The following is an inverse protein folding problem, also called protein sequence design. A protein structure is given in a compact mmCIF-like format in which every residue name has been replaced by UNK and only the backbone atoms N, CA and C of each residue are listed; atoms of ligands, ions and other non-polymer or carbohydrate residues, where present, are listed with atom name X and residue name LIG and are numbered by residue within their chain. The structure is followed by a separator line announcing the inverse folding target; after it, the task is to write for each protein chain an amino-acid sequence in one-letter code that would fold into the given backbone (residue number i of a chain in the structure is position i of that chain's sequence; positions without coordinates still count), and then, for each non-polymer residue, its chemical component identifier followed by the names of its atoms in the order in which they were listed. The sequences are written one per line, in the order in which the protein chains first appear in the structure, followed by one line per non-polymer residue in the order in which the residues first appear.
data_IF_581117286033
#
_entry.id   IF_581117286033
#
_cell.length_a   1.000
_cell.length_b   1.000
_cell.length_c   1.000
_cell.angle_alpha   90.00
_cell.angle_beta   90.00
_cell.angle_gamma   90.00
#
_symmetry.space_group_name_H-M   'P 1'
#
loop_
_entity.id
_entity.type
_entity.pdbx_description
1 polymer ?
#
# COMPACT_ATOMS: atom_id res chain seq x y z
N UNK A 1 21.64 -9.88 3.18
CA UNK A 1 21.36 -8.38 3.12
C UNK A 1 22.59 -7.67 3.08
N UNK A 2 22.70 -6.53 2.52
CA UNK A 2 23.87 -5.50 2.74
C UNK A 2 24.47 -5.12 3.95
N UNK A 3 23.09 -5.00 5.15
CA UNK A 3 23.27 -3.94 6.17
C UNK A 3 24.61 -4.59 6.93
N UNK A 4 25.04 -6.00 6.73
CA UNK A 4 25.60 -5.90 8.07
C UNK A 4 27.23 -5.83 7.41
N UNK A 5 27.36 -4.68 6.29
CA UNK A 5 28.73 -4.52 5.63
C UNK A 5 28.13 -2.89 6.07
N UNK A 6 27.23 -2.16 6.50
CA UNK A 6 26.96 -0.95 6.38
C UNK A 6 27.64 -0.22 7.27
N UNK A 7 28.89 1.00 6.72
CA UNK A 7 29.52 1.77 7.46
C UNK A 7 29.12 3.04 8.38
N UNK A 8 27.94 3.37 7.60
CA UNK A 8 27.50 4.69 7.89
C UNK A 8 25.80 4.54 9.00
N UNK A 9 25.77 5.69 9.47
CA UNK A 9 25.04 5.83 10.70
C UNK A 9 24.02 5.79 10.19
N UNK A 10 23.10 6.26 9.37
CA UNK A 10 21.60 5.52 9.00
C UNK A 10 21.36 5.13 7.35
N UNK A 11 20.31 4.69 6.69
CA UNK A 11 20.22 4.69 5.31
C UNK A 11 18.35 4.86 5.04
N UNK A 12 18.11 5.75 4.43
CA UNK A 12 16.99 5.87 4.15
C UNK A 12 16.34 5.64 2.57
N UNK A 13 15.80 4.40 2.47
CA UNK A 13 15.15 4.03 1.44
C UNK A 13 14.16 5.25 0.44
N UNK A 14 14.59 5.15 -0.71
CA UNK A 14 13.75 6.39 -1.71
C UNK A 14 13.68 5.68 -3.02
N UNK A 15 12.47 6.60 -3.66
CA UNK A 15 12.32 5.85 -4.84
C UNK A 15 11.67 7.53 -5.50
N UNK A 16 11.88 7.92 -6.46
CA UNK A 16 11.75 9.12 -7.36
C UNK A 16 10.61 9.15 -7.40
N UNK A 17 9.43 9.67 -7.26
CA UNK A 17 8.44 10.30 -7.81
C UNK A 17 8.06 11.08 -9.04
N UNK A 18 6.72 10.89 -9.39
CA UNK A 18 6.32 12.29 -10.22
C UNK A 18 5.59 13.71 -9.24
N UNK A 19 5.74 13.21 -8.38
CA UNK A 19 4.76 14.10 -7.26
C UNK A 19 5.35 14.01 -5.89
N UNK A 20 6.36 14.51 -5.29
CA UNK A 20 6.64 14.37 -3.85
C UNK A 20 5.89 14.75 -2.49
N UNK A 21 5.06 15.78 -2.92
CA UNK A 21 4.28 16.63 -1.93
C UNK A 21 3.43 15.97 -1.00
N UNK A 22 3.57 14.94 -1.47
CA UNK A 22 2.79 13.88 0.08
C UNK A 22 3.53 13.49 0.77
N UNK A 23 4.74 13.44 0.90
CA UNK A 23 6.02 12.09 0.83
C UNK A 23 7.17 13.62 1.82
N UNK A 24 7.79 13.00 2.74
CA UNK A 24 9.10 13.20 2.83
C UNK A 24 10.23 12.76 1.88
N UNK A 25 11.10 13.84 1.49
CA UNK A 25 11.79 13.97 0.07
C UNK A 25 13.05 14.20 0.98
N UNK A 26 14.42 12.85 0.62
CA UNK A 26 16.02 13.23 0.55
C UNK A 26 16.50 14.29 -0.10
N UNK A 27 17.39 15.13 0.41
CA UNK A 27 18.53 16.10 -0.16
C UNK A 27 19.60 15.01 -0.11
N UNK A 28 20.23 15.24 -1.54
CA UNK A 28 21.51 14.01 -1.43
C UNK A 28 22.86 15.13 -1.72
N UNK A 29 23.93 14.47 -1.34
CA UNK A 29 24.98 15.17 -1.90
C UNK A 29 25.51 14.44 -3.42
N UNK A 30 26.59 14.51 -4.15
CA UNK A 30 27.07 13.86 -5.33
C UNK A 30 27.10 12.73 -5.03
N UNK A 31 27.98 12.11 -3.63
CA UNK A 31 28.35 11.03 -2.84
C UNK A 31 27.07 10.35 -2.81
N UNK A 32 25.65 10.93 -3.09
CA UNK A 32 24.18 10.05 -2.50
C UNK A 32 24.03 9.94 -0.69
N UNK A 33 25.19 10.91 -0.19
CA UNK A 33 24.83 11.37 0.83
C UNK A 33 23.72 12.15 1.23
N UNK A 34 22.92 11.50 2.84
CA UNK A 34 21.49 12.43 3.17
C UNK A 34 22.58 13.94 3.10
N UNK A 35 21.96 15.01 2.68
CA UNK A 35 22.36 16.33 3.38
C UNK A 35 20.77 16.77 4.02
N UNK A 36 20.17 16.88 3.69
CA UNK A 36 18.91 17.33 4.40
C UNK A 36 17.11 16.26 3.81
N UNK A 37 16.39 16.00 5.13
CA UNK A 37 15.01 15.97 4.58
C UNK A 37 14.12 16.77 4.66
N UNK A 38 13.08 16.44 3.78
CA UNK A 38 12.41 17.82 3.88
C UNK A 38 10.71 16.72 3.39
N UNK A 39 9.67 17.47 4.53
CA UNK A 39 8.61 16.83 4.80
C UNK A 39 7.75 17.42 4.06
N UNK A 40 6.68 16.82 3.36
CA UNK A 40 5.87 17.12 2.79
C UNK A 40 6.26 18.37 1.83
N UNK A 41 7.21 18.52 0.68
CA UNK A 41 7.94 19.97 -0.40
C UNK A 41 6.51 20.62 -0.54
N UNK A 42 6.90 21.74 -0.74
CA UNK A 42 5.99 22.82 -1.36
C UNK A 42 5.94 22.52 -3.06
N UNK A 43 7.17 22.25 -3.07
CA UNK A 43 7.83 22.20 -4.66
C UNK A 43 7.86 20.96 -5.29
N UNK A 44 8.13 20.49 -6.87
CA UNK A 44 8.46 19.54 -6.93
C UNK A 44 9.96 19.17 -7.54
N UNK A 45 10.91 19.90 -7.23
CA UNK A 45 11.90 20.33 -7.87
C UNK A 45 13.15 19.00 -7.34
N UNK A 46 12.87 18.43 -6.08
CA UNK A 46 13.43 17.45 -5.44
C UNK A 46 12.25 16.40 -5.47
N UNK A 47 12.55 15.38 -6.38
CA UNK A 47 11.85 14.50 -6.04
C UNK A 47 11.40 13.02 -5.65
N UNK A 48 12.85 12.76 -5.24
CA UNK A 48 13.48 11.74 -4.00
C UNK A 48 12.75 11.36 -3.34
N UNK A 49 11.44 10.55 -3.23
CA UNK A 49 10.33 10.49 -2.05
C UNK A 49 11.01 9.52 -1.37
N UNK A 50 11.02 9.47 0.19
CA UNK A 50 11.17 8.34 1.16
C UNK A 50 10.60 7.42 1.10
N UNK A 51 10.78 6.26 1.22
CA UNK A 51 9.68 4.86 1.40
C UNK A 51 9.44 4.64 3.10
N UNK A 52 9.38 5.43 3.32
CA UNK A 52 9.12 4.98 4.95
C UNK A 52 9.94 4.17 5.48
N UNK A 53 10.75 3.72 4.86
CA UNK A 53 11.85 2.17 5.56
C UNK A 53 13.37 3.06 5.56
N UNK A 54 13.36 3.13 7.12
CA UNK A 54 14.89 2.96 7.24
C UNK A 54 15.86 2.45 7.94
N UNK A 55 16.77 2.19 8.31
CA UNK A 55 18.02 1.78 9.40
C UNK A 55 18.72 2.69 9.87
N UNK A 56 18.91 2.46 11.21
CA UNK A 56 19.75 3.11 12.46
C UNK A 56 20.51 2.73 13.07
N UNK A 57 21.79 2.60 12.67
CA UNK A 57 22.69 1.99 13.96
C UNK A 57 22.54 2.23 15.12
N UNK A 58 22.29 3.06 15.21
CA UNK A 58 21.91 3.34 16.51
C UNK A 58 21.06 3.44 17.27
N UNK A 59 20.08 2.97 17.56
CA UNK A 59 18.65 3.36 18.64
C UNK A 59 18.35 4.55 19.23
N UNK A 60 19.46 4.21 20.37
CA UNK A 60 19.52 4.87 21.14
C UNK A 60 19.63 6.53 20.70
N UNK A 61 20.90 7.13 19.73
CA UNK A 61 20.87 8.07 18.93
C UNK A 61 19.82 8.56 18.11
N UNK A 62 18.90 7.49 17.66
CA UNK A 62 17.41 8.14 17.27
C UNK A 62 16.38 8.34 18.40
N UNK A 63 16.78 7.74 19.46
CA UNK A 63 15.38 8.31 20.41
C UNK A 63 16.07 9.73 20.80
N UNK A 64 17.31 9.50 21.27
CA UNK A 64 17.64 11.07 21.57
C UNK A 64 17.62 12.48 21.04
N UNK A 65 17.58 11.95 19.20
CA UNK A 65 16.99 12.96 18.10
C UNK A 65 15.93 13.48 18.55
N UNK A 66 14.65 12.10 19.17
CA UNK A 66 13.35 12.46 18.51
C UNK A 66 12.91 13.42 20.40
N UNK A 67 13.81 12.62 21.23
CA UNK A 67 13.42 14.15 22.35
C UNK A 67 14.18 15.63 21.91
N UNK A 68 14.90 15.43 21.12
CA UNK A 68 15.22 17.01 21.21
C UNK A 68 14.61 17.65 20.05
N UNK A 69 14.12 16.97 19.44
CA UNK A 69 12.60 17.37 18.22
C UNK A 69 11.71 18.15 19.21
N UNK A 70 11.31 17.29 20.41
CA UNK A 70 10.12 17.60 21.19
C UNK A 70 10.58 18.63 22.06
N UNK A 71 11.83 18.63 22.76
CA UNK A 71 12.00 19.66 23.38
C UNK A 71 12.07 21.65 22.48
N UNK A 72 12.36 21.34 21.07
CA UNK A 72 12.65 22.25 19.94
C UNK A 72 10.94 22.52 19.67
N UNK A 73 10.17 21.66 19.86
CA UNK A 73 9.26 21.77 19.42
C UNK A 73 8.92 22.00 17.68
N UNK A 74 10.00 21.16 16.87
CA UNK A 74 10.14 20.96 15.68
C UNK A 74 9.00 19.95 15.04
N UNK A 75 7.68 20.65 14.92
CA UNK A 75 6.66 19.78 14.65
C UNK A 75 5.93 20.59 13.29
N UNK A 76 4.66 19.68 12.67
CA UNK A 76 4.35 20.83 11.31
C UNK A 76 2.94 20.31 11.79
N UNK A 77 1.99 21.06 11.79
CA UNK A 77 0.32 20.97 12.05
C UNK A 77 0.07 20.06 13.10
N UNK A 78 1.22 20.06 14.42
CA UNK A 78 0.88 19.30 15.40
C UNK A 78 1.30 17.52 15.78
N UNK A 79 2.26 17.61 14.56
CA UNK A 79 3.01 16.42 14.59
C UNK A 79 4.58 16.65 14.12
N UNK A 80 4.49 15.39 14.45
CA UNK A 80 6.53 15.33 15.02
C UNK A 80 7.05 14.28 14.02
N UNK A 81 7.29 14.64 12.36
CA UNK A 81 8.16 13.89 11.30
C UNK A 81 9.32 12.97 11.97
N UNK A 82 9.42 11.91 11.05
CA UNK A 82 10.90 11.24 11.75
C UNK A 82 11.86 12.16 10.56
N UNK A 83 11.49 12.67 9.89
CA UNK A 83 12.44 13.44 8.74
C UNK A 83 13.24 14.67 9.41
N UNK A 84 12.61 15.31 10.34
CA UNK A 84 12.63 16.35 11.42
C UNK A 84 14.17 15.54 12.39
N UNK A 85 13.48 14.28 12.93
CA UNK A 85 14.29 13.78 14.23
C UNK A 85 15.92 12.92 13.27
N UNK A 86 15.68 13.31 12.29
CA UNK A 86 17.15 12.58 11.22
C UNK A 86 17.65 13.92 10.99
N UNK A 87 17.03 15.10 10.47
CA UNK A 87 17.93 16.41 10.81
C UNK A 87 18.82 16.64 11.81
N UNK A 88 17.94 16.75 12.71
CA UNK A 88 19.01 16.33 14.21
C UNK A 88 20.05 15.43 14.37
N UNK A 89 19.65 14.34 13.83
CA UNK A 89 21.61 13.34 14.03
C UNK A 89 22.44 14.06 12.94
N UNK A 90 21.71 14.29 11.32
CA UNK A 90 22.70 14.97 10.69
C UNK A 90 23.33 16.17 10.60
N UNK A 91 22.42 16.89 11.90
CA UNK A 91 23.40 18.72 12.43
C UNK A 91 24.31 18.31 13.54
N UNK A 92 23.74 16.58 13.97
CA UNK A 92 25.10 16.10 14.82
C UNK A 92 26.51 15.31 14.74
N UNK A 93 26.00 14.76 12.79
CA UNK A 93 27.14 14.86 12.30
C UNK A 93 27.15 13.51 11.80
N UNK A 94 25.76 12.83 12.40
CA UNK A 94 25.54 11.53 11.68
C UNK A 94 25.77 11.46 10.66
N UNK A 95 25.78 9.96 9.79
CA UNK A 95 26.00 10.03 8.00
C UNK A 95 25.27 9.28 8.06
N UNK A 96 24.06 9.52 6.75
CA UNK A 96 23.02 8.97 6.23
C UNK A 96 23.41 8.58 4.87
N UNK A 97 22.85 7.79 4.04
CA UNK A 97 22.63 7.45 2.40
C UNK A 97 21.26 7.12 2.20
N UNK A 98 21.16 7.10 1.13
CA UNK A 98 19.98 6.50 0.26
C UNK A 98 20.13 5.58 -0.21
N UNK A 99 19.36 4.57 -0.13
CA UNK A 99 19.08 2.99 -0.95
C UNK A 99 17.70 3.24 -1.66
N UNK A 100 18.10 2.94 -3.25
CA UNK A 100 17.03 2.98 -4.43
C UNK A 100 16.10 1.57 -4.16
N UNK A 101 14.65 1.80 -3.80
CA UNK A 101 13.97 0.65 -3.90
C UNK A 101 13.48 0.49 -5.84
N UNK A 102 13.42 -0.46 -6.30
CA UNK A 102 12.53 -0.99 -8.03
C UNK A 102 11.29 -0.75 -7.52
N UNK A 103 10.80 -1.00 -6.89
CA UNK A 103 8.89 -1.33 -6.86
C UNK A 103 8.59 -0.87 -5.14
N UNK A 104 7.68 0.54 -5.15
CA UNK A 104 7.22 0.86 -4.15
C UNK A 104 6.05 0.77 -4.62
N UNK A 105 5.05 0.50 -3.71
CA UNK A 105 3.33 0.39 -3.92
C UNK A 105 2.50 0.99 -2.34
N UNK A 106 2.29 2.42 -3.03
CA UNK A 106 1.58 3.27 -2.10
C UNK A 106 0.21 2.41 -1.26
N UNK A 107 -0.37 2.21 -0.60
CA UNK A 107 -1.51 1.68 -0.27
C UNK A 107 -2.11 2.57 0.70
N UNK A 108 -1.83 4.05 0.40
CA UNK A 108 -2.99 5.13 0.48
C UNK A 108 -4.27 5.73 0.45
N UNK A 109 -4.36 5.24 -0.77
CA UNK A 109 -5.76 5.47 -1.71
C UNK A 109 -5.83 4.06 -1.49
N UNK A 110 -7.53 4.09 -2.57
CA UNK A 110 -7.87 3.26 -2.83
C UNK A 110 -7.14 2.84 -4.14
N UNK A 111 -7.21 4.11 -5.04
CA UNK A 111 -7.05 3.62 -6.53
C UNK A 111 -5.30 2.50 -6.37
N UNK A 112 -4.66 3.24 -5.46
CA UNK A 112 -3.16 2.55 -5.25
C UNK A 112 -3.21 1.41 -4.61
N UNK A 113 -3.98 0.88 -3.79
CA UNK A 113 -4.65 0.06 -3.23
C UNK A 113 -4.64 -1.34 -4.07
N UNK A 114 -5.97 -0.73 -5.16
CA UNK A 114 -6.11 -1.48 -5.85
C UNK A 114 -5.11 -1.61 -7.11
N UNK A 115 -3.90 -0.41 -7.44
CA UNK A 115 -2.85 -0.76 -8.63
C UNK A 115 -1.78 -1.33 -7.76
N UNK A 116 -1.68 -1.50 -6.36
CA UNK A 116 -0.68 -2.17 -5.50
C UNK A 116 -1.37 -4.02 -5.88
N UNK A 117 -2.22 -4.33 -5.64
CA UNK A 117 -3.65 -5.46 -6.29
C UNK A 117 -2.91 -6.03 -7.39
N UNK A 118 -3.09 -5.46 -8.75
CA UNK A 118 -3.04 -5.57 -9.42
C UNK A 118 -1.35 -6.12 -10.37
N UNK A 119 -0.36 -5.48 -9.57
CA UNK A 119 1.05 -5.19 -9.82
C UNK A 119 1.42 -6.64 -9.01
N UNK A 120 0.76 -7.08 -7.88
CA UNK A 120 1.20 -8.06 -7.24
C UNK A 120 0.51 -9.50 -7.94
N UNK A 121 -0.59 -9.63 -8.26
CA UNK A 121 -1.19 -10.61 -9.08
C UNK A 121 -0.52 -10.99 -10.33
N UNK A 122 -0.37 -9.60 -10.93
CA UNK A 122 0.53 -9.78 -11.82
C UNK A 122 2.01 -10.43 -11.81
N UNK A 123 2.95 -10.36 -10.71
CA UNK A 123 4.31 -10.12 -10.80
C UNK A 123 4.57 -11.52 -9.54
N UNK A 124 3.12 -11.60 -8.67
CA UNK A 124 3.47 -12.39 -7.42
C UNK A 124 3.36 -13.80 -7.38
N UNK A 125 3.74 -14.80 -6.66
CA UNK A 125 3.13 -16.19 -6.39
C UNK A 125 2.44 -16.65 -6.29
N UNK A 126 1.04 -15.77 -5.82
CA UNK A 126 0.20 -16.03 -5.07
C UNK A 126 -1.01 -16.23 -5.87
N UNK A 127 -0.62 -16.06 -7.23
CA UNK A 127 -2.27 -15.97 -8.33
C UNK A 127 -2.37 -17.48 -8.62
N UNK A 128 -3.18 -18.00 -7.81
CA UNK A 128 -3.85 -19.30 -7.92
C UNK A 128 -4.95 -19.89 -8.68
N UNK A 129 -5.13 -19.44 -9.75
CA UNK A 129 -6.03 -19.46 -10.87
C UNK A 129 -6.70 -20.82 -10.46
N UNK A 130 -6.07 -22.44 -10.27
CA UNK A 130 -6.03 -23.72 -10.50
C UNK A 130 -7.10 -23.85 -9.32
N UNK A 131 -6.91 -23.67 -8.22
CA UNK A 131 -8.19 -23.92 -6.83
C UNK A 131 -9.71 -23.85 -6.80
N UNK A 132 -10.01 -23.06 -8.01
CA UNK A 132 -11.23 -22.84 -8.13
C UNK A 132 -11.71 -24.15 -9.44
N UNK A 133 -11.70 -25.41 -9.68
CA UNK A 133 -12.14 -25.91 -10.43
C UNK A 133 -13.86 -26.55 -10.25
N UNK A 134 -14.60 -25.43 -10.60
CA UNK A 134 -15.66 -25.63 -9.95
C UNK A 134 -16.58 -25.41 -11.62
N UNK A 135 -17.01 -25.89 -12.38
CA UNK A 135 -18.38 -26.06 -13.35
C UNK A 135 -18.68 -24.80 -13.87
N UNK A 136 -18.96 -23.86 -12.77
CA UNK A 136 -19.93 -22.86 -13.06
C UNK A 136 -18.93 -21.24 -12.99
N UNK A 137 -18.07 -21.28 -12.34
CA UNK A 137 -17.66 -20.50 -12.25
C UNK A 137 -16.24 -19.87 -13.74
N UNK A 138 -16.64 -19.15 -14.33
CA UNK A 138 -15.69 -18.26 -15.00
C UNK A 138 -14.26 -17.45 -13.90
N UNK A 139 -12.92 -18.30 -14.58
CA UNK A 139 -12.12 -17.46 -14.26
C UNK A 139 -11.39 -16.90 -15.00
N UNK A 140 -11.15 -15.32 -14.95
CA UNK A 140 -10.06 -14.90 -15.92
C UNK A 140 -8.93 -13.85 -15.06
N UNK A 141 -7.75 -14.68 -15.43
CA UNK A 141 -6.81 -14.62 -14.48
C UNK A 141 -6.17 -13.24 -14.90
N UNK A 142 -5.04 -12.29 -13.90
CA UNK A 142 -4.52 -12.92 -12.68
C UNK A 142 -5.83 -12.46 -11.83
N UNK A 143 -5.32 -13.89 -10.94
CA UNK A 143 -6.33 -13.69 -9.61
C UNK A 143 -6.18 -14.29 -8.50
N UNK A 144 -6.52 -14.24 -7.40
CA UNK A 144 -6.24 -15.04 -6.19
C UNK A 144 -7.23 -15.44 -5.49
N UNK A 145 -7.57 -16.42 -4.88
CA UNK A 145 -8.59 -17.22 -4.63
C UNK A 145 -8.47 -17.80 -3.19
N UNK A 146 -8.43 -17.51 -1.99
CA UNK A 146 -8.22 -18.37 -0.79
C UNK A 146 -9.10 -19.52 -0.90
N UNK A 147 -8.62 -20.55 -0.44
CA UNK A 147 -9.23 -22.09 -0.67
C UNK A 147 -10.27 -22.37 0.22
N UNK A 148 -10.88 -21.81 1.07
CA UNK A 148 -12.55 -21.44 2.25
C UNK A 148 -13.13 -20.77 1.17
N UNK A 149 -13.09 -19.77 0.11
CA UNK A 149 -14.45 -19.11 -0.09
C UNK A 149 -15.35 -20.32 -0.94
N UNK A 150 -16.19 -19.88 -1.35
CA UNK A 150 -16.78 -20.43 -1.66
C UNK A 150 -17.91 -19.81 -3.01
N UNK A 151 -17.23 -20.16 -4.68
CA UNK A 151 -18.01 -19.04 -5.08
C UNK A 151 -19.27 -20.34 -6.55
N UNK A 152 -19.78 -19.89 -6.65
CA UNK A 152 -20.77 -20.43 -7.37
C UNK A 152 -21.90 -19.17 -9.01
N UNK A 153 -21.93 -20.11 -9.85
CA UNK A 153 -22.93 -19.02 -10.97
C UNK A 153 -21.71 -17.78 -10.78
N UNK A 154 -20.62 -17.77 -11.21
CA UNK A 154 -19.98 -16.45 -10.92
C UNK A 154 -18.75 -16.36 -12.17
N UNK A 155 -18.29 -15.12 -12.54
CA UNK A 155 -16.98 -14.75 -13.10
C UNK A 155 -16.47 -13.71 -12.17
N UNK A 156 -15.26 -14.31 -12.14
CA UNK A 156 -14.29 -13.42 -11.31
C UNK A 156 -12.53 -12.95 -12.23
N UNK A 157 -12.32 -11.72 -11.91
CA UNK A 157 -11.47 -11.44 -12.88
C UNK A 157 -11.67 -10.21 -13.69
N UNK A 158 -10.27 -9.97 -14.55
CA UNK A 158 -9.40 -10.04 -14.42
C UNK A 158 -8.59 -9.31 -12.87
N UNK A 159 -7.49 -9.34 -12.34
CA UNK A 159 -7.28 -7.88 -11.32
C UNK A 159 -8.03 -8.72 -9.49
N UNK A 160 -8.74 -9.48 -9.68
CA UNK A 160 -9.44 -9.92 -8.13
C UNK A 160 -8.47 -10.58 -7.17
N UNK A 161 -8.89 -10.39 -6.08
CA UNK A 161 -7.97 -10.87 -5.31
C UNK A 161 -9.41 -11.00 -3.88
N UNK A 162 -9.85 -12.52 -3.44
CA UNK A 162 -10.99 -12.96 -2.63
C UNK A 162 -10.09 -13.26 -1.40
N UNK A 163 -10.78 -12.80 -0.13
CA UNK A 163 -10.09 -13.76 1.47
C UNK A 163 -10.54 -14.97 1.74
N UNK A 164 -10.52 -15.16 2.66
CA UNK A 164 -10.84 -16.18 3.24
C UNK A 164 -12.33 -16.14 3.83
N UNK A 165 -13.14 -16.83 3.31
CA UNK A 165 -14.17 -17.68 4.35
C UNK A 165 -15.43 -16.92 2.98
N UNK A 166 -15.28 -16.04 1.95
CA UNK A 166 -16.33 -15.23 1.51
C UNK A 166 -16.95 -16.44 0.73
N UNK A 167 -18.17 -15.94 0.54
CA UNK A 167 -18.91 -16.24 0.07
C UNK A 167 -20.12 -15.46 -1.40
N UNK A 168 -19.52 -16.22 -2.63
CA UNK A 168 -20.12 -15.38 -3.71
C UNK A 168 -20.89 -16.17 -4.95
N UNK A 169 -22.04 -15.33 -5.01
CA UNK A 169 -23.05 -16.25 -5.82
C UNK A 169 -23.70 -14.98 -6.81
N UNK A 170 -23.95 -15.53 -8.17
CA UNK A 170 -24.17 -15.00 -8.97
C UNK A 170 -24.23 -13.75 -9.61
N UNK A 171 -22.36 -13.86 -9.11
CA UNK A 171 -21.47 -12.02 -9.09
C UNK A 171 -20.69 -11.91 -10.04
N UNK A 172 -20.35 -10.59 -10.92
CA UNK A 172 -19.19 -10.13 -11.39
C UNK A 172 -18.15 -9.66 -11.45
N UNK A 173 -17.03 -9.92 -10.93
CA UNK A 173 -16.27 -9.06 -9.97
C UNK A 173 -14.79 -9.12 -10.98
N UNK A 174 -14.26 -7.79 -11.07
CA UNK A 174 -13.22 -7.09 -11.94
C UNK A 174 -12.29 -6.45 -11.06
N UNK A 175 -10.99 -6.30 -10.96
CA UNK A 175 -10.17 -5.26 -10.61
C UNK A 175 -10.51 -4.69 -8.96
N UNK A 176 -10.65 -5.57 -8.06
CA UNK A 176 -11.74 -5.72 -6.77
C UNK A 176 -10.65 -6.41 -5.90
N UNK A 177 -11.22 -6.14 -4.62
CA UNK A 177 -10.52 -6.59 -3.65
C UNK A 177 -11.87 -6.79 -2.91
N UNK A 178 -12.25 -8.30 -1.87
CA UNK A 178 -13.06 -8.73 -1.19
C UNK A 178 -12.05 -9.14 0.57
N UNK A 179 -12.22 -8.93 1.10
CA UNK A 179 -11.13 -9.01 2.45
C UNK A 179 -12.22 -10.21 3.19
N UNK A 180 -11.71 -10.52 4.39
CA UNK A 180 -11.90 -12.02 4.54
C UNK A 180 -13.55 -12.14 5.32
N UNK A 181 -13.92 -13.40 5.06
CA UNK A 181 -15.77 -13.65 5.07
C UNK A 181 -16.62 -12.31 4.19
N UNK A 182 -16.23 -11.82 3.52
CA UNK A 182 -17.46 -10.90 2.25
C UNK A 182 -18.55 -11.98 2.00
N UNK A 183 -19.77 -11.22 1.91
CA UNK A 183 -20.83 -12.06 1.38
C UNK A 183 -20.81 -11.16 -0.17
N UNK A 184 -21.31 -11.79 -1.60
CA UNK A 184 -22.05 -10.90 -2.35
C UNK A 184 -23.01 -12.05 -3.41
N UNK A 185 -23.67 -11.59 -3.51
CA UNK A 185 -24.83 -12.00 -3.63
C UNK A 185 -25.32 -10.97 -5.41
N UNK A 186 -25.61 -11.67 -5.92
CA UNK A 186 -26.46 -11.57 -7.59
C UNK A 186 -25.92 -9.86 -7.97
N UNK A 187 -24.22 -9.61 -7.54
CA UNK A 187 -23.93 -8.37 -7.74
C UNK A 187 -22.88 -8.25 -9.50
N UNK A 188 -22.73 -7.11 -9.87
CA UNK A 188 -21.57 -6.68 -10.67
C UNK A 188 -20.74 -5.77 -9.69
N UNK A 189 -19.43 -5.76 -9.85
CA UNK A 189 -18.46 -5.09 -9.13
C UNK A 189 -17.29 -4.73 -9.95
N UNK A 190 -16.82 -3.43 -10.28
CA UNK A 190 -15.50 -2.95 -10.83
C UNK A 190 -14.63 -2.13 -10.09
N UNK A 191 -13.46 -2.07 -9.94
CA UNK A 191 -12.60 -0.99 -9.01
C UNK A 191 -12.83 -1.10 -7.45
N UNK A 192 -13.29 -2.05 -6.76
CA UNK A 192 -14.06 -2.25 -5.90
C UNK A 192 -13.42 -2.66 -4.47
N UNK A 193 -13.10 -2.12 -3.08
CA UNK A 193 -12.91 -2.15 -1.80
C UNK A 193 -14.10 -2.78 -0.96
N UNK A 194 -14.09 -4.36 -0.42
CA UNK A 194 -15.27 -4.86 0.20
C UNK A 194 -14.09 -4.96 1.38
N UNK A 195 -14.48 -3.93 2.43
CA UNK A 195 -13.75 -4.57 4.02
C UNK A 195 -14.61 -5.78 4.44
N UNK A 196 -14.08 -6.53 5.73
CA UNK A 196 -14.18 -7.42 6.12
C UNK A 196 -15.69 -7.71 6.64
N UNK A 197 -16.54 -8.83 6.42
CA UNK A 197 -17.59 -9.47 6.94
C UNK A 197 -18.73 -8.90 6.18
N UNK A 198 -18.29 -8.01 5.32
CA UNK A 198 -19.32 -6.61 4.38
C UNK A 198 -20.21 -7.74 3.47
N UNK A 199 -21.41 -7.45 3.47
CA UNK A 199 -22.07 -7.74 2.95
C UNK A 199 -22.64 -7.17 1.20
N UNK A 200 -23.03 -7.57 0.51
CA UNK A 200 -23.78 -7.02 -1.12
C UNK A 200 -24.37 -7.54 -1.70
N UNK A 201 -25.33 -6.79 -1.99
CA UNK A 201 -26.74 -7.50 -2.76
C UNK A 201 -27.17 -7.21 -3.41
N UNK A 202 -27.71 -7.51 -4.90
CA UNK A 202 -28.21 -7.01 -5.50
C UNK A 202 -27.14 -6.44 -6.51
N UNK A 203 -28.34 -5.57 -7.98
CA UNK A 203 -27.53 -5.48 -9.25
C UNK A 203 -27.91 -3.70 -9.69
N UNK A 204 -26.76 -2.88 -9.32
CA UNK A 204 -27.24 -1.38 -9.57
C UNK A 204 -27.90 -1.32 -10.92
N UNK A 205 -28.61 0.16 -11.22
CA UNK A 205 -29.32 0.41 -11.94
C UNK A 205 -28.69 -0.11 -13.18
N UNK A 206 -29.37 -0.24 -14.39
CA UNK A 206 -29.08 -0.12 -15.69
C UNK A 206 -27.84 -1.50 -15.87
N UNK A 207 -27.93 -2.49 -15.03
CA UNK A 207 -26.96 -4.14 -14.99
C UNK A 207 -25.46 -3.67 -15.34
N UNK A 208 -24.95 -1.96 -15.13
CA UNK A 208 -23.48 -1.86 -15.33
C UNK A 208 -22.85 -2.20 -13.84
N UNK A 209 -21.58 -2.95 -14.13
CA UNK A 209 -20.45 -2.84 -12.84
C UNK A 209 -20.68 -1.28 -11.62
N UNK A 210 -21.16 -2.02 -10.78
CA UNK A 210 -20.83 -0.53 -9.51
C UNK A 210 -18.93 -0.31 -8.99
N UNK A 211 -18.58 0.52 -8.68
CA UNK A 211 -17.78 0.47 -8.02
C UNK A 211 -18.08 1.39 -5.84
N UNK A 212 -17.88 -0.01 -5.50
CA UNK A 212 -18.02 -0.15 -3.62
C UNK A 212 -17.09 0.09 -3.30
N UNK A 213 -16.85 0.94 -2.09
CA UNK A 213 -15.33 1.25 -1.11
C UNK A 213 -16.61 1.07 0.06
N UNK A 214 -16.23 -0.04 0.71
CA UNK A 214 -17.19 0.09 2.18
C UNK A 214 -16.21 -0.91 2.98
N UNK A 215 -16.47 -0.57 4.45
CA UNK A 215 -16.00 -0.96 5.28
C UNK A 215 -16.39 -2.03 5.76
N UNK A 216 -15.72 -2.15 6.83
CA UNK A 216 -16.18 -3.70 7.68
C UNK A 216 -17.39 -3.36 7.99
N UNK A 217 -18.35 -5.40 8.39
CA UNK A 217 -19.15 -5.54 8.81
C UNK A 217 -20.54 -4.81 7.97
N UNK A 218 -20.49 -3.78 6.77
CA UNK A 218 -21.01 -2.95 6.05
C UNK A 218 -22.07 -4.09 5.29
N UNK A 219 -23.56 -3.26 5.08
CA UNK A 219 -24.87 -4.47 4.57
C UNK A 219 -24.82 -3.27 3.37
N UNK A 220 -24.89 -3.31 2.06
CA UNK A 220 -25.24 -2.70 1.47
C UNK A 220 -26.42 -3.66 0.34
N UNK A 221 -27.49 -3.31 -0.03
CA UNK A 221 -28.81 -4.10 -0.75
C UNK A 221 -29.29 -2.76 -1.55
N UNK A 222 -29.14 -3.03 -3.34
CA UNK A 222 -29.32 -2.63 -4.46
C UNK A 222 -30.69 -2.80 -4.78
#
# INVERSE_FOLDING_TARGET
SFLANETLDGVAWVKAVPDPRRFGVAEVDKEGRVTHLTEKPETCDNNLAVVGCYYFKSGEALISAIEEQFRRKVERKGEYFLADAINILLERGAQFRTQKVSVWLDTGTIEATLETNRYLLEHGRESNPQNVKRNDVKVVPPVFIHETAVIANSTIGPHVSIGANCVITDSQIENSILEDGVTVNAAALSGSFIGRQAKVEGRGAEGQPMTLNIGDDSVIKL
#
